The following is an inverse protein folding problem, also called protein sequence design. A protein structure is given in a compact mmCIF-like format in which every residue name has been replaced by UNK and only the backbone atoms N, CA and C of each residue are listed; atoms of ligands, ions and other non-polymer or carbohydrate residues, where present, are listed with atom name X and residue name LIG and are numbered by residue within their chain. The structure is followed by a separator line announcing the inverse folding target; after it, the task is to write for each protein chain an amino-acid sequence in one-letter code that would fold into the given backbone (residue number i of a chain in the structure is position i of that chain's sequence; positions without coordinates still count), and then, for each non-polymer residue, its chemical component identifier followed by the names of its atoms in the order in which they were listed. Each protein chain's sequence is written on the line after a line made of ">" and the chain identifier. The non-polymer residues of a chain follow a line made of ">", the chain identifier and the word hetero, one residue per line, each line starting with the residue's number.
data_IF_297240768478
#
_entry.id   IF_297240768478
#
_cell.length_a   1.000
_cell.length_b   1.000
_cell.length_c   1.000
_cell.angle_alpha   90.00
_cell.angle_beta   90.00
_cell.angle_gamma   90.00
#
_symmetry.space_group_name_H-M   'P 1'
#
loop_
_entity.id
_entity.type
_entity.pdbx_description
1 polymer ?
#
# COMPACT_ATOMS: atom_id res chain seq x y z
N UNK A 1 17.80 -20.20 5.80
CA UNK A 1 16.62 -19.33 5.89
C UNK A 1 16.19 -19.12 7.00
N UNK A 2 16.91 -19.58 8.43
CA UNK A 2 16.26 -19.23 9.42
C UNK A 2 16.39 -17.98 10.27
N UNK A 3 17.23 -16.65 9.38
CA UNK A 3 17.52 -15.70 10.19
C UNK A 3 16.28 -14.41 9.43
N UNK A 4 15.53 -15.11 8.91
CA UNK A 4 14.37 -14.54 7.91
C UNK A 4 14.54 -12.99 7.02
N UNK A 5 15.88 -13.64 6.55
CA UNK A 5 16.27 -12.83 5.07
C UNK A 5 15.69 -12.62 3.77
N UNK A 6 15.43 -11.56 3.41
CA UNK A 6 14.87 -11.59 2.26
C UNK A 6 15.98 -11.98 0.83
N UNK A 7 14.98 -12.47 -0.32
CA UNK A 7 15.95 -12.64 -1.30
C UNK A 7 17.12 -11.82 -1.57
N UNK A 8 17.04 -10.44 -1.88
CA UNK A 8 17.79 -9.22 -1.72
C UNK A 8 18.52 -9.42 -0.77
N UNK A 9 18.66 -9.50 -0.06
CA UNK A 9 19.45 -9.21 1.29
C UNK A 9 20.70 -10.82 1.19
N UNK A 10 19.84 -11.75 0.71
CA UNK A 10 20.97 -13.40 0.57
C UNK A 10 21.73 -12.96 -0.55
N UNK A 11 21.12 -12.48 -1.75
CA UNK A 11 22.09 -11.98 -3.20
C UNK A 11 23.30 -10.55 -2.21
N UNK A 12 22.75 -9.88 -2.01
CA UNK A 12 23.54 -8.74 -1.43
C UNK A 12 24.63 -9.42 -0.58
N UNK A 13 24.09 -10.63 0.80
CA UNK A 13 25.68 -10.96 1.40
C UNK A 13 26.19 -11.74 0.76
N UNK A 14 25.73 -12.77 -0.23
CA UNK A 14 26.85 -13.62 -1.24
C UNK A 14 27.71 -12.92 -2.13
N UNK A 15 26.79 -11.89 -2.74
CA UNK A 15 28.00 -10.81 -3.35
C UNK A 15 29.31 -10.41 -1.98
N UNK A 16 28.71 -9.79 -1.39
CA UNK A 16 29.56 -9.20 -0.27
C UNK A 16 30.74 -10.28 0.48
N UNK A 17 30.52 -11.13 0.47
CA UNK A 17 31.17 -12.53 1.43
C UNK A 17 31.98 -13.29 0.13
N UNK A 18 31.91 -13.49 -1.24
CA UNK A 18 32.49 -14.26 -1.75
C UNK A 18 32.42 -13.11 -3.47
N UNK A 19 33.32 -11.69 -2.74
CA UNK A 19 33.95 -11.05 -3.66
C UNK A 19 34.17 -11.55 -5.23
N UNK A 20 35.20 -12.50 -5.23
CA UNK A 20 36.09 -12.41 -6.15
C UNK A 20 35.50 -14.43 -6.90
N UNK A 21 34.38 -15.04 -6.30
CA UNK A 21 33.72 -15.90 -6.56
C UNK A 21 32.71 -15.30 -7.51
N UNK A 22 32.49 -15.55 -8.97
CA UNK A 22 31.17 -15.04 -9.81
C UNK A 22 29.99 -16.38 -9.32
N UNK A 23 30.41 -17.67 -9.37
CA UNK A 23 29.84 -18.39 -9.55
C UNK A 23 29.04 -18.58 -8.13
N UNK A 24 29.14 -17.90 -7.06
CA UNK A 24 28.47 -17.26 -5.65
C UNK A 24 27.54 -16.50 -5.61
N UNK A 25 27.76 -15.97 -6.59
CA UNK A 25 26.82 -14.49 -7.11
C UNK A 25 25.26 -14.90 -7.95
N UNK A 26 24.13 -15.21 -7.28
CA UNK A 26 23.24 -15.96 -7.28
C UNK A 26 22.21 -13.89 -7.28
N UNK A 27 21.52 -13.94 -8.70
CA UNK A 27 20.45 -12.53 -8.55
C UNK A 27 19.18 -13.31 -7.61
N UNK A 28 18.55 -12.12 -6.90
CA UNK A 28 16.95 -12.19 -6.24
C UNK A 28 16.33 -12.85 -6.91
N UNK A 29 16.60 -12.74 -8.33
CA UNK A 29 15.29 -13.26 -9.29
C UNK A 29 15.32 -14.73 -9.16
N UNK A 30 16.78 -14.91 -9.35
CA UNK A 30 17.15 -16.39 -9.57
C UNK A 30 16.58 -16.98 -8.08
N UNK A 31 16.69 -16.49 -6.86
CA UNK A 31 16.40 -16.91 -5.93
C UNK A 31 14.59 -17.09 -6.02
N UNK A 32 13.88 -15.96 -6.36
CA UNK A 32 12.83 -16.24 -6.57
C UNK A 32 11.90 -17.62 -7.34
N UNK A 33 12.35 -17.54 -8.25
CA UNK A 33 12.56 -18.42 -9.77
C UNK A 33 12.86 -20.02 -8.73
N UNK A 34 13.22 -20.13 -8.16
CA UNK A 34 13.87 -21.54 -7.78
C UNK A 34 12.69 -21.64 -6.96
N UNK A 35 12.10 -20.43 -5.69
CA UNK A 35 11.17 -20.74 -4.99
C UNK A 35 10.19 -21.31 -5.27
N UNK A 36 9.74 -20.19 -6.23
CA UNK A 36 8.07 -20.46 -7.29
C UNK A 36 8.05 -21.26 -7.99
N UNK A 37 8.51 -22.04 -8.60
CA UNK A 37 8.95 -22.81 -9.73
C UNK A 37 8.97 -24.10 -9.11
N UNK A 38 7.15 -25.09 -8.97
CA UNK A 38 7.35 -26.29 -8.66
C UNK A 38 7.80 -27.46 -9.23
N UNK A 39 8.23 -27.49 -10.41
CA UNK A 39 8.71 -28.84 -11.28
C UNK A 39 10.28 -28.33 -11.47
N UNK A 40 10.93 -27.60 -10.51
CA UNK A 40 12.71 -27.93 -10.13
C UNK A 40 12.55 -28.77 -8.45
N UNK A 41 12.09 -29.02 -7.83
CA UNK A 41 12.01 -30.31 -7.16
C UNK A 41 12.82 -29.66 -5.96
N UNK A 42 13.73 -29.05 -5.62
CA UNK A 42 14.18 -28.95 -4.61
C UNK A 42 14.43 -27.88 -3.82
N UNK A 43 13.32 -26.98 -3.26
CA UNK A 43 13.40 -26.54 -2.33
C UNK A 43 11.44 -26.24 -1.58
N UNK A 44 11.81 -27.22 -0.78
CA UNK A 44 11.10 -27.48 0.44
C UNK A 44 9.66 -26.37 0.66
N UNK A 45 8.49 -26.41 0.68
CA UNK A 45 7.40 -25.39 1.28
C UNK A 45 7.79 -24.80 2.13
N UNK A 46 8.35 -25.43 3.08
CA UNK A 46 9.15 -24.54 4.41
C UNK A 46 9.84 -23.32 4.46
N UNK A 47 10.86 -23.38 2.97
CA UNK A 47 11.01 -22.28 2.47
C UNK A 47 10.25 -21.10 2.28
N UNK A 48 9.34 -21.51 1.73
CA UNK A 48 8.67 -20.19 1.10
C UNK A 48 7.90 -19.69 2.58
N UNK A 49 7.59 -20.98 3.64
CA UNK A 49 7.15 -19.82 5.15
C UNK A 49 7.80 -18.95 5.38
N UNK A 50 9.68 -19.19 5.35
CA UNK A 50 10.46 -18.22 5.78
C UNK A 50 10.15 -16.94 4.73
N UNK A 51 9.98 -16.81 3.87
CA UNK A 51 9.39 -15.59 2.97
C UNK A 51 8.66 -14.63 3.90
N UNK A 52 8.94 -13.34 4.06
CA UNK A 52 7.99 -12.60 4.94
C UNK A 52 6.78 -12.07 4.35
N UNK A 53 6.38 -12.09 3.15
CA UNK A 53 5.18 -12.08 2.09
C UNK A 53 4.50 -13.50 2.10
N UNK A 54 4.54 -14.78 2.64
CA UNK A 54 4.14 -15.29 2.76
C UNK A 54 2.89 -16.55 1.58
N UNK A 55 3.22 -15.12 0.46
CA UNK A 55 2.79 -15.93 -0.69
C UNK A 55 3.17 -17.19 -1.16
N UNK A 56 2.02 -18.02 -1.78
CA UNK A 56 2.30 -19.18 -2.73
C UNK A 56 2.63 -19.23 -3.87
N UNK A 57 2.38 -17.59 -4.55
CA UNK A 57 2.96 -17.33 -6.12
C UNK A 57 3.30 -16.40 -5.83
N UNK A 58 4.28 -16.30 -7.02
CA UNK A 58 5.06 -14.90 -7.62
C UNK A 58 3.73 -13.72 -7.64
N UNK A 59 4.06 -12.73 -7.54
CA UNK A 59 2.74 -11.73 -8.21
C UNK A 59 4.32 -11.13 -9.30
N UNK A 60 3.86 -10.77 -10.49
CA UNK A 60 4.84 -10.05 -11.75
C UNK A 60 4.86 -8.74 -11.41
N UNK A 61 5.46 -7.86 -11.61
CA UNK A 61 6.16 -6.81 -11.38
C UNK A 61 4.57 -5.86 -12.48
N UNK A 62 4.60 -6.17 -13.78
CA UNK A 62 3.55 -6.04 -14.60
C UNK A 62 2.16 -6.52 -14.18
N UNK A 63 1.86 -6.99 -13.17
CA UNK A 63 0.35 -7.12 -12.68
C UNK A 63 -0.09 -5.89 -12.41
N UNK A 64 -0.93 -5.02 -12.99
CA UNK A 64 -1.59 -4.00 -12.64
C UNK A 64 -2.99 -4.64 -12.91
N UNK A 65 -3.78 -3.77 -11.68
CA UNK A 65 -5.37 -4.17 -11.76
C UNK A 65 -5.98 -2.77 -13.06
N UNK A 66 -5.30 -2.24 -13.21
CA UNK A 66 -5.86 -0.93 -14.77
C UNK A 66 -6.29 -1.94 -15.61
N UNK A 67 -7.73 -1.36 -15.70
CA UNK A 67 -8.46 -2.59 -16.79
C UNK A 67 -9.13 -3.05 -16.22
N UNK A 68 -9.07 -3.78 -15.09
CA UNK A 68 -9.67 -4.80 -14.70
C UNK A 68 -11.12 -4.96 -13.98
N UNK A 69 -11.39 -3.83 -14.33
CA UNK A 69 -13.19 -3.59 -14.30
C UNK A 69 -13.43 -2.89 -12.75
N UNK A 70 -12.42 -2.58 -11.84
CA UNK A 70 -12.67 -2.56 -10.09
C UNK A 70 -14.01 -1.31 -10.58
N UNK A 71 -14.88 -0.66 -10.94
CA UNK A 71 -15.36 0.20 -11.08
C UNK A 71 -14.74 1.61 -11.63
N UNK A 72 -15.32 2.79 -12.03
CA UNK A 72 -14.72 3.76 -12.02
C UNK A 72 -15.83 4.75 -10.95
N UNK A 73 -15.22 6.09 -10.77
CA UNK A 73 -15.90 6.76 -9.73
C UNK A 73 -16.55 7.77 -11.21
N UNK A 74 -18.07 7.41 -10.78
CA UNK A 74 -18.92 8.43 -11.96
C UNK A 74 -18.64 9.68 -11.90
N UNK A 75 -18.14 10.26 -12.51
CA UNK A 75 -18.42 11.73 -12.71
C UNK A 75 -16.73 11.84 -11.81
N UNK A 76 -16.16 11.32 -12.01
CA UNK A 76 -14.64 11.88 -11.27
C UNK A 76 -13.96 12.91 -12.39
N UNK A 77 -13.60 14.25 -11.71
CA UNK A 77 -13.16 15.07 -12.64
C UNK A 77 -10.99 14.66 -12.62
N UNK A 78 -10.86 14.28 -13.61
CA UNK A 78 -9.57 14.20 -13.61
C UNK A 78 -8.49 15.72 -12.99
N UNK A 79 -7.36 14.64 -12.29
CA UNK A 79 -6.53 16.17 -11.67
C UNK A 79 -5.99 17.00 -12.36
N UNK A 80 -5.81 16.60 -13.11
CA UNK A 80 -5.62 17.75 -14.81
C UNK A 80 -6.65 18.66 -15.01
N UNK A 81 -7.96 18.43 -14.67
CA UNK A 81 -9.32 19.72 -14.99
C UNK A 81 -9.46 20.28 -13.36
N UNK A 82 -8.62 19.99 -12.72
CA UNK A 82 -9.07 20.55 -11.22
C UNK A 82 -8.59 22.23 -11.49
N UNK A 83 -9.13 22.88 -10.74
CA UNK A 83 -9.09 24.49 -10.94
C UNK A 83 -7.57 24.69 -9.90
N UNK A 84 -6.46 25.56 -10.52
CA UNK A 84 -5.38 25.95 -10.29
C UNK A 84 -5.44 26.38 -8.84
N UNK A 85 -5.99 26.85 -8.57
CA UNK A 85 -6.24 27.29 -6.69
C UNK A 85 -6.33 26.25 -6.18
N UNK A 86 -6.97 25.30 -6.37
CA UNK A 86 -6.40 23.81 -4.94
C UNK A 86 -5.14 23.54 -5.31
N UNK A 87 -4.55 23.17 -6.34
CA UNK A 87 -2.90 23.34 -6.07
C UNK A 87 -1.97 24.11 -5.31
N UNK A 88 -2.73 24.94 -5.03
CA UNK A 88 -1.43 25.89 -4.62
C UNK A 88 -1.81 26.07 -2.57
N UNK A 89 -2.72 24.97 -2.29
CA UNK A 89 -3.46 25.21 -0.69
C UNK A 89 -3.65 26.31 -0.53
N UNK A 90 -3.26 27.82 -0.89
CA UNK A 90 -4.12 28.84 -0.61
C UNK A 90 -4.43 29.80 0.37
N UNK A 91 -5.83 28.73 0.26
CA UNK A 91 -6.87 29.34 1.21
C UNK A 91 -7.18 28.42 1.78
N UNK A 92 -8.13 28.80 2.65
CA UNK A 92 -8.67 27.80 3.80
C UNK A 92 -9.98 27.41 3.21
N UNK A 93 -10.15 26.23 4.00
CA UNK A 93 -11.85 25.98 3.81
C UNK A 93 -11.68 24.50 2.75
N UNK A 94 -10.56 24.36 1.81
CA UNK A 94 -10.74 23.14 1.07
C UNK A 94 -10.03 22.36 2.28
N UNK A 95 -10.83 21.05 2.19
CA UNK A 95 -10.41 19.94 3.18
C UNK A 95 -10.34 18.15 1.89
N UNK A 96 -8.97 18.02 2.91
CA UNK A 96 -8.63 16.28 2.00
C UNK A 96 -9.15 15.05 3.37
N UNK A 97 -9.87 14.34 2.72
CA UNK A 97 -10.41 13.32 3.49
C UNK A 97 -10.04 12.02 3.20
N UNK A 98 -9.26 11.30 4.09
CA UNK A 98 -8.97 9.37 3.72
C UNK A 98 -9.74 8.66 4.84
N UNK A 99 -9.96 7.37 4.60
CA UNK A 99 -10.29 6.23 4.88
C UNK A 99 -8.96 5.77 6.02
N UNK A 100 -8.24 5.48 7.02
CA UNK A 100 -6.98 4.56 7.48
C UNK A 100 -8.29 3.41 7.71
N UNK A 101 -7.94 2.39 7.26
CA UNK A 101 -8.36 0.62 7.85
C UNK A 101 -6.79 -0.15 8.46
N UNK A 102 -6.90 0.24 9.66
CA UNK A 102 -5.88 -0.83 10.41
C UNK A 102 -6.39 -2.07 10.86
N UNK A 103 -5.62 -3.08 11.42
CA UNK A 103 -5.76 -4.79 11.86
C UNK A 103 -7.13 -4.28 12.37
N UNK A 104 -7.47 -6.21 12.53
CA UNK A 104 -8.81 -6.19 13.29
C UNK A 104 -9.65 -5.66 12.40
N UNK A 105 -10.16 -4.81 11.80
CA UNK A 105 -11.54 -4.16 10.82
C UNK A 105 -11.18 -3.21 12.10
N UNK A 106 -10.44 -2.35 11.83
CA UNK A 106 -10.56 -1.08 12.53
C UNK A 106 -10.23 0.14 11.71
N UNK A 107 -11.00 1.17 11.87
CA UNK A 107 -10.90 2.40 10.75
C UNK A 107 -11.48 3.56 11.69
N UNK A 108 -10.49 4.45 10.67
CA UNK A 108 -10.55 5.94 11.46
C UNK A 108 -10.53 6.62 10.07
N UNK A 109 -11.47 7.84 10.16
CA UNK A 109 -11.78 8.66 9.11
C UNK A 109 -10.79 9.72 9.56
N UNK A 110 -9.97 10.83 8.40
CA UNK A 110 -9.48 11.96 8.89
C UNK A 110 -10.08 12.68 7.93
N UNK A 111 -9.78 13.63 8.43
CA UNK A 111 -10.63 15.32 7.57
C UNK A 111 -9.34 16.51 8.30
N UNK A 112 -8.99 16.79 6.92
CA UNK A 112 -7.77 17.87 6.74
C UNK A 112 -7.53 18.89 6.49
N UNK A 113 -7.79 20.24 6.92
CA UNK A 113 -7.72 21.34 6.35
C UNK A 113 -6.53 21.78 5.69
N UNK A 114 -6.02 22.29 4.23
CA UNK A 114 -5.26 21.88 3.31
C UNK A 114 -4.14 22.84 3.63
N UNK A 115 -5.09 24.39 4.33
CA UNK A 115 -3.98 25.60 4.49
C UNK A 115 -3.06 25.41 6.32
N UNK A 116 -4.44 25.36 6.53
CA UNK A 116 -4.03 25.28 8.77
C UNK A 116 -3.29 24.23 8.42
N UNK A 117 -3.89 22.67 7.93
CA UNK A 117 -3.43 21.48 8.41
C UNK A 117 -3.84 21.18 9.46
N UNK A 118 -5.08 21.93 9.95
CA UNK A 118 -6.08 21.33 11.46
C UNK A 118 -6.34 19.88 10.86
N UNK A 119 -6.42 19.01 11.81
CA UNK A 119 -7.07 17.81 11.03
C UNK A 119 -8.31 17.04 12.68
N UNK A 120 -8.87 16.54 12.17
CA UNK A 120 -9.89 15.44 12.97
C UNK A 120 -9.81 14.65 12.44
N UNK A 121 -10.05 13.71 13.24
CA UNK A 121 -9.90 12.03 13.64
C UNK A 121 -10.99 11.56 14.20
N UNK A 122 -12.17 10.49 13.37
CA UNK A 122 -13.22 9.72 13.85
C UNK A 122 -12.71 8.40 13.87
N UNK A 123 -12.81 7.85 15.00
CA UNK A 123 -13.02 6.07 14.63
C UNK A 123 -14.81 5.29 14.22
N UNK A 124 -14.64 4.70 13.37
CA UNK A 124 -16.09 4.66 12.83
C UNK A 124 -15.52 2.78 12.75
N UNK A 125 -17.46 2.63 12.90
CA UNK A 125 -17.33 1.06 12.98
C UNK A 125 -17.35 0.24 12.12
N UNK A 126 -17.11 0.44 10.70
CA UNK A 126 -16.80 -0.21 9.66
C UNK A 126 -16.54 0.58 8.67
N UNK A 127 -16.48 0.31 6.98
CA UNK A 127 -16.08 1.04 6.22
C UNK A 127 -16.86 1.49 5.08
N UNK A 128 -18.46 0.80 5.49
CA UNK A 128 -19.51 0.78 4.58
C UNK A 128 -19.81 2.67 4.15
N UNK A 129 -20.07 3.14 2.60
CA UNK A 129 -20.11 4.17 2.41
C UNK A 129 -21.18 5.25 3.71
N UNK A 130 -22.18 4.62 4.03
CA UNK A 130 -23.23 5.16 4.96
C UNK A 130 -22.52 5.51 6.08
N UNK A 131 -21.84 4.52 6.68
CA UNK A 131 -21.46 5.31 7.95
C UNK A 131 -19.79 6.29 7.94
N UNK A 132 -19.29 5.77 6.71
CA UNK A 132 -18.45 6.81 6.49
C UNK A 132 -18.69 8.39 6.13
N UNK A 133 -20.10 8.12 5.22
CA UNK A 133 -20.36 9.71 4.75
C UNK A 133 -21.08 10.45 6.30
N UNK A 134 -21.86 9.60 7.09
CA UNK A 134 -22.31 10.02 8.44
C UNK A 134 -21.34 10.40 9.24
N UNK A 135 -20.34 10.10 9.28
CA UNK A 135 -19.08 10.33 10.54
C UNK A 135 -18.50 11.47 9.71
N UNK A 136 -17.91 11.53 8.05
CA UNK A 136 -17.55 12.67 7.78
C UNK A 136 -18.93 14.29 7.94
N UNK A 137 -20.11 13.70 8.00
CA UNK A 137 -20.67 15.44 8.03
C UNK A 137 -20.94 15.53 9.36
N UNK A 138 -21.00 15.01 10.12
CA UNK A 138 -20.89 14.91 11.84
C UNK A 138 -19.29 15.72 12.17
N UNK A 139 -18.65 15.17 11.57
CA UNK A 139 -16.79 15.94 11.65
C UNK A 139 -17.03 17.62 11.38
N UNK A 140 -17.52 17.76 10.26
CA UNK A 140 -17.60 18.63 9.30
C UNK A 140 -18.74 19.54 10.14
N UNK A 141 -19.95 19.40 10.66
CA UNK A 141 -20.52 20.36 11.58
C UNK A 141 -20.04 20.96 12.63
N UNK A 142 -19.29 20.00 13.17
CA UNK A 142 -18.00 20.74 14.22
C UNK A 142 -17.44 21.55 14.13
N UNK A 143 -17.04 21.95 13.17
CA UNK A 143 -16.35 23.22 12.50
C UNK A 143 -16.57 24.10 12.20
N UNK A 144 -18.53 24.32 12.02
CA UNK A 144 -18.81 25.46 11.46
C UNK A 144 -18.98 26.81 12.63
N UNK A 145 -18.44 28.02 11.93
CA UNK A 145 -18.15 28.94 12.70
C UNK A 145 -19.97 29.60 12.78
N UNK A 146 -20.14 29.54 14.08
CA UNK A 146 -21.91 30.41 14.43
C UNK A 146 -21.50 32.09 13.66
#
# INVERSE_FOLDING_TARGET
>A
MHRGWSPEQISGWLKRYYPDNQEMHVSHETIYKTLFIQTRGALKKELQQCLRSRRTVRKSRTTSLKGKGLGSIPEAIPISERPPNVADRAIPGHWEGDLIQGSKNSYIITLVERHSRFVMLAKISDNKTTTVISALINQAQKFEPT
#
